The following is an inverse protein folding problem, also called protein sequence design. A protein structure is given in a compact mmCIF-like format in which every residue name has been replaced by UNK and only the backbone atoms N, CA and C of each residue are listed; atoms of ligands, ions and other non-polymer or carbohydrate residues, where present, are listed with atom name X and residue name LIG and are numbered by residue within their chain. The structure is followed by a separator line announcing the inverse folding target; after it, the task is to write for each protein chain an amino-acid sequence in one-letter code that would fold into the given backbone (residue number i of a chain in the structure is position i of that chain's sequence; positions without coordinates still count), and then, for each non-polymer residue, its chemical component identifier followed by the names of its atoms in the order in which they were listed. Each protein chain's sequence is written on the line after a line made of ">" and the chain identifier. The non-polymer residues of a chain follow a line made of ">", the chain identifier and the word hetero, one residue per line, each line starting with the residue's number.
data_IF_445018442972
#
_entry.id   IF_445018442972
#
_cell.length_a   1.000
_cell.length_b   1.000
_cell.length_c   1.000
_cell.angle_alpha   90.00
_cell.angle_beta   90.00
_cell.angle_gamma   90.00
#
_symmetry.space_group_name_H-M   'P 1'
#
loop_
_entity.id
_entity.type
_entity.pdbx_description
1 polymer ?
#
# COMPACT_ATOMS: atom_id res chain seq x y z
N UNK A 1 24.03 8.79 7.51
CA UNK A 1 22.75 7.74 7.86
C UNK A 1 21.26 8.48 7.34
N UNK A 2 20.97 7.39 6.44
CA UNK A 2 20.24 7.68 5.40
C UNK A 2 18.66 7.48 6.20
N UNK A 3 17.71 8.24 6.08
CA UNK A 3 16.21 7.45 6.03
C UNK A 3 15.89 6.95 5.11
N UNK A 4 14.89 5.85 5.76
CA UNK A 4 14.16 4.64 4.72
C UNK A 4 13.93 5.25 3.12
N UNK A 5 13.08 6.51 3.41
CA UNK A 5 12.82 7.07 2.10
C UNK A 5 14.12 7.07 1.28
N UNK A 6 15.35 8.07 1.76
CA UNK A 6 16.28 8.83 1.21
C UNK A 6 17.17 7.39 0.63
N UNK A 7 17.07 6.07 1.47
CA UNK A 7 17.69 5.21 0.88
C UNK A 7 17.09 4.13 -0.37
N UNK A 8 15.71 4.41 -0.38
CA UNK A 8 14.78 3.88 -1.84
C UNK A 8 15.11 4.13 -2.60
N UNK A 9 15.18 5.91 -2.75
CA UNK A 9 15.21 7.23 -3.67
C UNK A 9 16.98 6.77 -4.20
N UNK A 10 17.64 7.06 -3.21
CA UNK A 10 19.12 7.02 -3.66
C UNK A 10 20.12 5.72 -3.83
N UNK A 11 19.67 4.92 -2.95
CA UNK A 11 21.10 3.72 -3.22
C UNK A 11 19.74 2.66 -3.76
N UNK A 12 18.55 2.50 -3.68
CA UNK A 12 17.76 1.53 -4.31
C UNK A 12 17.37 1.45 -5.52
N UNK A 13 17.30 2.69 -6.14
CA UNK A 13 16.92 3.67 -7.28
C UNK A 13 15.08 3.32 -7.84
N UNK A 14 14.21 3.46 -6.47
CA UNK A 14 12.88 3.46 -6.49
C UNK A 14 12.81 4.93 -7.24
N UNK A 15 11.81 5.41 -8.08
CA UNK A 15 11.51 6.62 -8.76
C UNK A 15 10.62 7.63 -7.67
N UNK A 16 9.78 7.29 -6.64
CA UNK A 16 9.80 8.05 -5.36
C UNK A 16 9.63 6.88 -4.27
N UNK A 17 9.19 7.72 -2.88
CA UNK A 17 8.88 6.86 -1.87
C UNK A 17 8.53 8.14 -1.09
N UNK A 18 7.75 7.44 -0.16
CA UNK A 18 7.32 7.84 0.83
C UNK A 18 7.20 7.37 2.58
N UNK A 19 7.07 8.63 3.78
CA UNK A 19 7.10 7.68 4.67
C UNK A 19 5.53 7.71 5.45
N UNK A 20 5.01 6.80 5.13
CA UNK A 20 3.25 6.53 5.45
C UNK A 20 2.71 7.19 6.78
N UNK A 21 4.19 7.33 7.95
CA UNK A 21 3.15 7.84 9.07
C UNK A 21 3.18 9.97 9.34
N UNK A 22 3.76 10.32 8.47
CA UNK A 22 4.03 11.48 8.11
C UNK A 22 2.87 12.14 7.07
N UNK A 23 1.99 10.95 6.67
CA UNK A 23 1.00 11.35 5.47
C UNK A 23 0.01 11.44 6.61
N UNK A 24 -0.83 12.68 6.30
CA UNK A 24 -1.97 12.79 6.82
C UNK A 24 -3.11 12.26 5.86
N UNK A 25 -3.27 11.81 4.21
CA UNK A 25 -4.23 10.79 4.00
C UNK A 25 -3.15 10.34 2.89
N UNK A 26 -3.20 9.12 3.11
CA UNK A 26 -2.79 7.95 1.74
C UNK A 26 -3.13 8.06 1.07
N UNK A 27 -5.17 8.23 0.64
CA UNK A 27 -5.21 8.31 -0.85
C UNK A 27 -4.75 9.65 -1.88
N UNK A 28 -4.39 10.59 -1.19
CA UNK A 28 -3.98 11.84 -2.25
C UNK A 28 -2.20 11.80 -1.91
N UNK A 29 -2.14 11.06 -1.09
CA UNK A 29 -0.49 10.53 -1.74
C UNK A 29 -0.30 9.62 -2.53
N UNK A 30 -1.29 8.44 -2.69
CA UNK A 30 -0.83 7.38 -3.63
C UNK A 30 -1.26 8.21 -4.99
N UNK A 31 -2.46 9.40 -4.87
CA UNK A 31 -2.54 9.84 -6.21
C UNK A 31 -1.05 10.87 -6.58
N UNK A 32 -0.71 11.07 -5.83
CA UNK A 32 0.19 12.09 -6.40
C UNK A 32 1.94 11.33 -6.86
N UNK A 33 1.80 10.04 -5.87
CA UNK A 33 2.95 9.07 -6.68
C UNK A 33 2.55 8.53 -8.12
N UNK A 34 1.48 7.96 -8.06
CA UNK A 34 0.90 7.10 -9.35
C UNK A 34 -0.79 7.59 -9.87
N UNK A 35 0.14 9.10 -10.46
CA UNK A 35 -1.39 10.13 -11.25
C UNK A 35 -2.13 9.02 -12.50
N UNK A 36 -1.67 7.81 -13.11
CA UNK A 36 -2.05 7.19 -13.94
C UNK A 36 -2.57 5.77 -13.39
N UNK A 37 -2.87 5.65 -12.08
CA UNK A 37 -3.02 4.20 -11.09
C UNK A 37 -2.18 3.79 -10.87
N UNK A 38 -2.18 2.21 -10.15
CA UNK A 38 -1.52 1.65 -9.64
C UNK A 38 -1.68 -0.02 -11.05
N UNK A 39 -1.04 -0.81 -11.67
CA UNK A 39 -0.87 -1.64 -12.46
C UNK A 39 -0.59 -3.16 -11.32
N UNK A 40 0.39 -2.89 -10.49
CA UNK A 40 0.70 -3.86 -9.77
C UNK A 40 1.00 -3.51 -8.42
N UNK A 41 0.43 -4.23 -7.20
CA UNK A 41 0.32 -3.76 -5.55
C UNK A 41 1.53 -5.33 -5.43
N UNK A 42 2.61 -5.19 -4.56
CA UNK A 42 3.10 -6.03 -4.12
C UNK A 42 2.99 -6.07 -2.36
N UNK A 43 1.80 -6.55 -2.13
CA UNK A 43 1.43 -6.25 -0.77
C UNK A 43 2.29 -6.93 0.65
N UNK A 44 3.10 -6.42 1.44
CA UNK A 44 3.44 -7.06 2.69
C UNK A 44 2.63 -6.80 4.24
N UNK A 45 1.66 -5.54 3.95
CA UNK A 45 1.28 -5.02 4.73
C UNK A 45 -0.11 -4.88 5.08
N UNK A 46 -1.53 -4.98 4.09
CA UNK A 46 -2.39 -5.35 4.60
C UNK A 46 -2.87 -3.59 5.28
N UNK A 47 -4.31 -4.21 5.54
CA UNK A 47 -4.92 -2.89 6.21
C UNK A 47 -5.21 -1.60 5.36
N UNK A 48 -5.31 -0.47 6.31
CA UNK A 48 -5.71 0.59 5.46
C UNK A 48 -4.69 0.56 3.78
N UNK A 49 -3.81 0.60 3.77
CA UNK A 49 -2.97 0.90 2.77
C UNK A 49 -3.27 -0.06 1.82
N UNK A 50 -3.49 -1.38 1.68
CA UNK A 50 -4.22 -2.15 0.87
C UNK A 50 -5.63 -1.58 0.42
N UNK A 51 -6.37 -1.61 1.28
CA UNK A 51 -7.72 -0.14 1.13
C UNK A 51 -7.75 0.41 0.14
N UNK A 52 -6.65 1.57 0.53
CA UNK A 52 -6.24 2.60 -0.34
C UNK A 52 -5.46 2.74 -1.46
N UNK A 53 -4.75 1.32 -1.67
CA UNK A 53 -4.24 1.02 -3.11
C UNK A 53 -5.19 0.60 -3.63
N UNK A 54 -6.36 -0.44 -2.85
CA UNK A 54 -7.35 -1.21 -4.41
C UNK A 54 -8.21 -0.01 -4.70
N UNK A 55 -8.78 1.22 -3.89
CA UNK A 55 -9.26 2.23 -4.74
C UNK A 55 -8.51 3.02 -5.62
N UNK A 56 -7.25 3.08 -5.70
CA UNK A 56 -6.52 3.83 -7.42
C UNK A 56 -5.50 2.70 -7.64
N UNK A 57 -6.45 1.11 -8.01
CA UNK A 57 -5.89 0.49 -8.63
C UNK A 57 -6.37 0.89 -10.06
N UNK A 58 -5.51 0.24 -11.29
CA UNK A 58 -5.99 0.17 -12.73
C UNK A 58 -6.67 -1.24 -12.76
N UNK A 59 -8.16 -0.66 -13.58
CA UNK A 59 -8.46 -2.17 -13.92
C UNK A 59 -8.08 -3.20 -14.82
N UNK A 60 -7.75 -4.53 -14.56
CA UNK A 60 -6.90 -5.54 -14.61
C UNK A 60 -5.57 -4.99 -14.02
N UNK A 61 -5.29 -4.43 -13.08
CA UNK A 61 -3.91 -4.56 -11.52
C UNK A 61 -3.88 -5.61 -11.21
N UNK A 62 -3.29 -5.98 -10.53
CA UNK A 62 -2.40 -7.21 -9.91
C UNK A 62 -2.13 -7.26 -8.69
N UNK A 63 -2.47 -8.25 -7.60
CA UNK A 63 -2.39 -7.35 -5.97
C UNK A 63 -1.56 -9.02 -5.67
N UNK A 64 0.06 -8.87 -6.11
CA UNK A 64 0.49 -10.31 -4.51
C UNK A 64 0.46 -10.42 -3.42
N UNK A 65 0.01 -10.75 -2.83
CA UNK A 65 -0.62 -10.38 -1.14
C UNK A 65 0.97 -11.51 -0.56
N UNK A 66 1.81 -11.12 -0.49
CA UNK A 66 2.65 -11.43 0.20
C UNK A 66 2.33 -11.81 2.13
N UNK A 67 1.98 -10.96 2.65
CA UNK A 67 1.57 -10.95 3.96
C UNK A 67 0.59 -9.48 4.35
N UNK A 68 0.12 -9.28 5.95
CA UNK A 68 -0.67 -8.48 6.17
C UNK A 68 -0.26 -8.12 7.82
N UNK A 69 1.31 -7.93 7.78
CA UNK A 69 1.63 -7.49 9.04
C UNK A 69 1.28 -6.51 9.84
N UNK A 70 0.23 -5.39 9.13
CA UNK A 70 -0.42 -4.58 10.24
C UNK A 70 -1.61 -5.19 10.88
N UNK A 71 -1.74 -6.65 10.66
CA UNK A 71 -3.20 -7.33 11.59
C UNK A 71 -2.83 -8.22 12.22
N UNK A 72 -1.55 -8.90 12.13
CA UNK A 72 -1.16 -9.81 13.07
C UNK A 72 -0.39 -9.26 14.41
N UNK A 73 0.26 -7.91 14.04
CA UNK A 73 1.51 -8.09 15.05
C UNK A 73 0.75 -7.62 16.51
N UNK A 74 -0.31 -7.66 16.68
CA UNK A 74 -1.00 -6.97 17.66
C UNK A 74 -2.09 -9.04 18.36
N UNK A 75 -1.65 -9.20 19.34
CA UNK A 75 -2.03 -10.67 19.73
C UNK A 75 -4.08 -10.69 20.24
N UNK A 76 -4.18 -9.41 20.24
CA UNK A 76 -5.66 -9.16 20.82
C UNK A 76 -6.38 -8.98 19.63
N UNK A 77 -6.32 -8.71 18.26
CA UNK A 77 -6.41 -8.54 17.07
C UNK A 77 -6.67 -9.49 16.47
N UNK A 78 -7.66 -10.38 15.97
CA UNK A 78 -7.49 -11.13 15.21
C UNK A 78 -8.04 -10.98 13.46
N UNK A 79 -6.49 -11.36 12.46
CA UNK A 79 -5.94 -10.86 11.49
C UNK A 79 -7.79 -10.59 10.96
N UNK A 80 -8.67 -9.53 10.07
CA UNK A 80 -9.96 -9.48 9.26
C UNK A 80 -9.58 -9.52 8.46
N UNK A 81 -8.65 -10.10 7.39
CA UNK A 81 -8.81 -9.64 6.42
C UNK A 81 -9.99 -9.78 5.40
N UNK A 82 -10.97 -9.17 5.24
CA UNK A 82 -12.10 -9.17 4.16
C UNK A 82 -11.72 -8.87 3.14
N UNK A 83 -11.28 -10.19 2.09
CA UNK A 83 -10.69 -9.83 0.88
C UNK A 83 -12.20 -9.49 0.07
N UNK A 84 -13.15 -10.25 -0.20
CA UNK A 84 -14.38 -9.81 -0.35
C UNK A 84 -14.51 -8.26 -0.58
N UNK A 85 -14.64 -7.81 0.59
CA UNK A 85 -15.34 -6.17 0.59
C UNK A 85 -14.05 -5.62 0.02
N UNK A 86 -12.74 -5.85 0.44
CA UNK A 86 -12.19 -5.24 -0.44
C UNK A 86 -11.74 -5.10 -1.90
N UNK A 87 -11.32 -6.50 -2.74
CA UNK A 87 -11.41 -6.63 -3.83
C UNK A 87 -12.95 -6.03 -4.60
N UNK A 88 -14.17 -5.91 -3.77
CA UNK A 88 -15.10 -5.57 -4.03
C UNK A 88 -15.65 -4.43 -4.27
N UNK A 89 -14.26 -3.32 -4.15
CA UNK A 89 -14.35 -2.39 -4.54
C UNK A 89 -13.52 -1.62 -5.90
N UNK A 90 -12.75 -2.67 -6.41
CA UNK A 90 -12.07 -2.31 -7.39
C UNK A 90 -13.52 -2.11 -8.78
N UNK A 91 -12.38 -1.15 -9.48
CA UNK A 91 -13.40 -0.66 -10.40
C UNK A 91 -12.95 -1.97 -12.05
#
# INVERSE_FOLDING_TARGET
>A
MYLKVDLLKEKVGFDDAFNYKDEANLNSTLQRCFPKGIDIYFDNVGGEMLEEVVKNMNTCGRIEACGAISEYTNPQKRAKLDMCSIFGQAK
#
